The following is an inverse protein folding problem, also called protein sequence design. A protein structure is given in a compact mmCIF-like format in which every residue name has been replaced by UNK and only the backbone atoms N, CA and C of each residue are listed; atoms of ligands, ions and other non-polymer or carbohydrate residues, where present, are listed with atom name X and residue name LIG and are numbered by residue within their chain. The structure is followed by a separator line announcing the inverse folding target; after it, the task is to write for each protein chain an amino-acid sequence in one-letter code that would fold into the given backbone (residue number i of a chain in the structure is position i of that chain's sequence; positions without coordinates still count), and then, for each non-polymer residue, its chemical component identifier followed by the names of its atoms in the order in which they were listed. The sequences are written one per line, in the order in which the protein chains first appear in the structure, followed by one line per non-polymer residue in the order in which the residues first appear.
data_IF_029434467288
#
_entry.id   IF_029434467288
#
_cell.length_a   1.000
_cell.length_b   1.000
_cell.length_c   1.000
_cell.angle_alpha   90.00
_cell.angle_beta   90.00
_cell.angle_gamma   90.00
#
_symmetry.space_group_name_H-M   'P 1'
#
loop_
_entity.id
_entity.type
_entity.pdbx_description
1 polymer ?
#
# COMPACT_ATOMS: atom_id res chain seq x y z
N UNK A 1 -11.63 -15.36 -20.48
CA UNK A 1 -11.62 -14.80 -18.64
C UNK A 1 -10.07 -13.72 -18.69
N UNK A 2 -9.77 -12.60 -17.91
CA UNK A 2 -8.68 -11.87 -18.06
C UNK A 2 -8.27 -12.06 -16.78
N UNK A 3 -7.04 -12.24 -16.69
CA UNK A 3 -6.53 -12.62 -15.38
C UNK A 3 -6.87 -11.61 -14.06
N UNK A 4 -6.49 -11.98 -12.52
CA UNK A 4 -7.48 -11.11 -11.52
C UNK A 4 -6.24 -10.11 -11.53
N UNK A 5 -6.55 -9.17 -10.69
CA UNK A 5 -5.02 -8.16 -10.91
C UNK A 5 -4.43 -8.65 -9.19
N UNK A 6 -3.33 -8.59 -9.05
CA UNK A 6 -2.81 -9.20 -7.39
C UNK A 6 -2.31 -7.82 -6.95
N UNK A 7 -2.76 -7.90 -5.37
CA UNK A 7 -2.10 -7.00 -4.75
C UNK A 7 -1.04 -7.35 -3.51
N UNK A 8 -0.42 -6.08 -3.40
CA UNK A 8 0.54 -6.32 -2.38
C UNK A 8 -0.22 -5.45 -1.24
N UNK A 9 -0.41 -6.35 -0.15
CA UNK A 9 -0.62 -5.36 0.93
C UNK A 9 0.27 -5.35 2.21
N UNK A 10 0.61 -4.19 2.90
CA UNK A 10 1.50 -3.65 3.74
C UNK A 10 0.81 -3.53 5.10
N UNK A 11 0.94 -4.83 5.88
CA UNK A 11 0.68 -4.54 7.36
C UNK A 11 2.07 -4.29 8.40
N UNK A 12 2.83 -3.61 7.88
CA UNK A 12 4.41 -3.45 8.55
C UNK A 12 4.10 -2.23 9.45
N UNK A 13 4.62 -1.82 10.83
CA UNK A 13 4.30 -1.22 11.84
C UNK A 13 5.66 -0.17 11.26
N UNK A 14 6.51 -0.02 10.23
CA UNK A 14 7.54 0.73 10.15
C UNK A 14 7.24 0.87 8.62
N UNK A 15 7.63 2.53 8.14
CA UNK A 15 7.67 2.60 6.67
C UNK A 15 8.57 1.99 5.87
N UNK A 16 9.72 1.89 6.86
CA UNK A 16 10.82 1.16 6.01
C UNK A 16 10.86 -0.19 5.46
N UNK A 17 10.12 -0.74 6.40
CA UNK A 17 10.31 -2.30 6.53
C UNK A 17 8.92 -2.50 4.89
N UNK A 18 8.12 -1.61 4.60
CA UNK A 18 6.95 -1.57 3.69
C UNK A 18 7.71 -1.05 2.38
N UNK A 19 8.99 -0.39 2.61
CA UNK A 19 9.51 0.60 1.37
C UNK A 19 10.71 -0.77 0.77
N UNK A 20 10.88 -1.35 1.75
CA UNK A 20 11.53 -2.56 1.37
C UNK A 20 11.14 -3.26 0.50
N UNK A 21 9.76 -4.38 1.03
CA UNK A 21 8.83 -5.52 0.18
C UNK A 21 8.56 -4.51 -0.98
N UNK A 22 8.17 -3.39 -1.15
CA UNK A 22 7.34 -2.92 -2.30
C UNK A 22 8.66 -2.84 -3.25
N UNK A 23 9.99 -2.42 -2.55
CA UNK A 23 11.16 -2.07 -3.98
C UNK A 23 11.34 -3.75 -4.69
N UNK A 24 11.13 -4.39 -3.32
CA UNK A 24 11.25 -6.01 -4.30
C UNK A 24 9.73 -6.78 -5.08
N UNK A 25 9.02 -6.08 -4.51
CA UNK A 25 7.58 -7.05 -5.43
C UNK A 25 7.27 -6.25 -6.35
N UNK A 26 7.21 -4.87 -6.49
CA UNK A 26 6.11 -3.66 -7.16
C UNK A 26 6.30 -3.90 -8.23
N UNK A 27 7.32 -4.78 -9.38
CA UNK A 27 7.28 -5.27 -10.97
C UNK A 27 5.99 -6.74 -11.14
N UNK A 28 6.16 -7.31 -9.66
CA UNK A 28 5.04 -8.68 -9.76
C UNK A 28 3.35 -8.32 -9.47
N UNK A 29 2.98 -6.93 -9.19
CA UNK A 29 1.88 -6.49 -8.31
C UNK A 29 1.07 -5.73 -9.35
N UNK A 30 -0.13 -5.75 -9.08
CA UNK A 30 -0.58 -4.30 -9.88
C UNK A 30 -0.86 -3.80 -8.97
N UNK A 31 -1.34 -3.84 -7.59
CA UNK A 31 -1.63 -2.76 -6.54
C UNK A 31 -1.19 -2.88 -5.65
N UNK A 32 -0.69 -1.70 -4.70
CA UNK A 32 0.00 -1.59 -3.52
C UNK A 32 -0.90 -1.37 -2.52
N UNK A 33 -1.44 -1.70 -1.45
CA UNK A 33 -1.83 -1.05 -0.36
C UNK A 33 -0.92 -1.43 0.78
N UNK A 34 -1.22 0.16 1.56
CA UNK A 34 -0.72 0.47 2.86
C UNK A 34 -1.65 0.05 3.86
N UNK A 35 -1.54 -0.78 4.21
CA UNK A 35 -2.32 -1.92 5.23
C UNK A 35 -2.58 -1.07 6.34
N UNK A 36 -3.78 -1.22 7.48
CA UNK A 36 -4.17 -0.97 8.20
C UNK A 36 -3.40 -0.32 9.34
N UNK A 37 -1.91 -1.45 9.93
CA UNK A 37 -1.29 -1.10 10.51
C UNK A 37 0.11 -0.10 10.10
N UNK A 38 -0.05 0.17 8.77
CA UNK A 38 0.96 1.12 8.89
C UNK A 38 0.22 2.38 8.68
N UNK A 39 -1.37 2.35 8.17
CA UNK A 39 -2.04 3.73 7.95
C UNK A 39 -2.36 4.31 9.43
N UNK A 40 -2.11 3.23 10.68
CA UNK A 40 -1.97 3.82 12.29
C UNK A 40 -1.34 4.54 12.07
N UNK A 41 0.45 3.91 12.02
CA UNK A 41 1.27 4.54 12.24
C UNK A 41 1.81 5.21 11.77
N UNK A 42 2.11 5.73 10.24
CA UNK A 42 2.60 6.60 9.16
C UNK A 42 1.52 7.62 8.81
N UNK A 43 0.36 7.07 8.88
CA UNK A 43 -0.60 7.93 8.11
C UNK A 43 -0.68 8.11 7.23
N UNK A 44 -0.82 9.76 6.16
CA UNK A 44 -0.54 10.22 5.05
C UNK A 44 0.91 9.69 4.35
N UNK A 45 1.81 10.00 5.97
CA UNK A 45 3.23 9.56 4.89
C UNK A 45 3.17 8.46 4.34
N UNK A 46 2.77 7.08 4.97
CA UNK A 46 2.49 5.87 4.24
C UNK A 46 2.54 6.13 2.66
N UNK A 47 0.95 6.84 2.26
CA UNK A 47 0.47 6.59 0.76
C UNK A 47 1.15 7.41 -0.04
N UNK A 48 1.94 8.72 0.42
CA UNK A 48 3.24 9.44 -0.30
C UNK A 48 3.90 8.79 -0.32
N UNK A 49 4.72 7.86 0.46
CA UNK A 49 5.75 7.66 -0.01
C UNK A 49 5.47 6.19 -0.88
N UNK A 50 4.42 5.57 -0.97
CA UNK A 50 4.45 4.53 -1.71
C UNK A 50 3.61 5.03 -3.44
N UNK A 51 3.91 5.93 -3.22
CA UNK A 51 3.36 6.97 -4.55
C UNK A 51 4.50 7.05 -5.60
N UNK A 52 5.22 7.81 -4.37
CA UNK A 52 6.74 8.27 -4.81
C UNK A 52 7.43 6.63 -5.32
N UNK A 53 7.22 5.85 -4.64
CA UNK A 53 8.20 4.54 -5.19
C UNK A 53 7.19 3.72 -6.52
N UNK A 54 6.36 3.78 -6.51
CA UNK A 54 5.13 3.57 -7.47
C UNK A 54 4.30 4.23 -8.05
N UNK A 55 4.77 5.38 -9.01
CA UNK A 55 3.89 6.74 -9.51
C UNK A 55 2.76 5.97 -10.37
N UNK A 56 2.89 4.92 -10.94
CA UNK A 56 1.84 4.31 -12.19
C UNK A 56 1.27 2.65 -11.63
N UNK A 57 1.65 2.68 -10.32
CA UNK A 57 0.23 1.67 -9.56
C UNK A 57 -0.53 2.12 -8.76
N UNK A 58 -1.79 1.58 -8.84
CA UNK A 58 -3.34 1.61 -8.56
C UNK A 58 -2.63 1.57 -6.78
N UNK A 59 -2.96 2.67 -5.84
CA UNK A 59 -2.58 2.76 -4.57
C UNK A 59 -3.82 2.77 -3.54
N UNK A 60 -4.01 1.42 -2.72
CA UNK A 60 -4.96 1.47 -1.28
C UNK A 60 -4.35 1.88 -0.40
N UNK A 61 -5.38 2.67 1.02
CA UNK A 61 -5.39 2.92 2.01
C UNK A 61 -6.44 2.36 2.60
N UNK A 62 -6.19 1.39 3.42
CA UNK A 62 -6.49 0.21 4.12
C UNK A 62 -6.93 1.29 5.39
N UNK A 63 -7.38 2.28 5.42
CA UNK A 63 -7.95 3.17 6.65
C UNK A 63 -9.08 2.29 7.39
N UNK A 64 -9.82 1.48 7.26
CA UNK A 64 -11.10 0.11 7.56
C UNK A 64 -12.24 2.04 8.35
N UNK A 65 -12.03 2.89 7.57
CA UNK A 65 -13.06 4.39 7.53
C UNK A 65 -14.50 3.50 7.42
N UNK A 66 -15.39 3.99 8.38
CA UNK A 66 -16.78 3.54 8.12
C UNK A 66 -17.49 4.33 9.11
N UNK A 67 -18.05 5.45 7.69
CA UNK A 67 -18.82 6.29 9.08
C UNK A 67 -20.10 6.63 8.33
N UNK A 68 -20.78 7.43 8.83
CA UNK A 68 -22.01 7.57 8.28
C UNK A 68 -22.39 8.47 7.03
N UNK A 69 -21.15 9.18 7.60
CA UNK A 69 -20.93 10.65 6.05
C UNK A 69 -20.36 12.05 6.78
#
# INVERSE_FOLDING_TARGET
MSRPLLQLALDHSSLEDAQRDVMLLKDSVDIVEAGTILCLNEGLGAVKALREQCPNKIIVADWKVADAG
#
